data_IF_703410804240
#
_entry.id   IF_703410804240
#
_cell.length_a   1.000
_cell.length_b   1.000
_cell.length_c   1.000
_cell.angle_alpha   90.00
_cell.angle_beta   90.00
_cell.angle_gamma   90.00
#
_symmetry.space_group_name_H-M   'P 1'
#
loop_
_entity.id
_entity.type
_entity.pdbx_description
1 polymer ?
#
# COMPACT_ATOMS: atom_id res chain seq x y z
N UNK A 1 26.97 20.41 13.67
CA UNK A 1 26.21 19.50 13.68
C UNK A 1 25.23 20.13 13.03
N UNK A 2 24.92 21.38 13.75
CA UNK A 2 23.32 22.64 13.90
C UNK A 2 23.73 22.60 12.11
N UNK A 3 24.44 23.16 11.70
CA UNK A 3 24.77 23.92 10.53
C UNK A 3 24.26 22.90 9.08
N UNK A 4 24.90 21.86 9.29
CA UNK A 4 24.54 20.46 8.54
C UNK A 4 22.92 20.52 8.59
N UNK A 5 22.39 20.05 9.73
CA UNK A 5 21.22 20.27 10.05
C UNK A 5 20.29 20.99 8.80
N UNK A 6 20.68 22.24 9.08
CA UNK A 6 19.98 23.35 8.45
C UNK A 6 19.64 23.26 7.40
N UNK A 7 21.08 23.20 6.55
CA UNK A 7 21.12 22.58 5.20
C UNK A 7 20.04 21.59 4.73
N UNK A 8 20.06 20.10 5.56
CA UNK A 8 19.04 19.36 5.05
C UNK A 8 17.94 19.79 5.00
N UNK A 9 17.34 20.76 5.84
CA UNK A 9 16.01 21.03 5.95
C UNK A 9 15.83 21.57 4.70
N UNK A 10 16.92 22.54 3.99
CA UNK A 10 15.94 23.19 2.67
C UNK A 10 15.72 22.62 1.55
N UNK A 11 16.26 20.85 1.29
CA UNK A 11 15.60 19.85 0.64
C UNK A 11 14.73 19.32 0.51
N UNK A 12 14.71 18.76 1.96
CA UNK A 12 13.55 18.09 2.39
C UNK A 12 11.87 18.37 1.71
N UNK A 13 11.70 17.21 1.36
CA UNK A 13 10.22 16.94 0.57
C UNK A 13 9.12 16.48 1.69
N UNK A 14 7.96 17.36 2.24
CA UNK A 14 7.44 17.17 2.91
C UNK A 14 6.58 15.67 2.20
N UNK A 15 6.21 14.37 2.89
CA UNK A 15 5.94 13.05 2.55
C UNK A 15 4.30 12.85 3.11
N UNK A 16 3.71 12.44 2.73
CA UNK A 16 2.20 12.02 3.23
C UNK A 16 2.13 10.66 3.01
N UNK A 17 2.01 9.95 4.23
CA UNK A 17 1.81 8.66 3.90
C UNK A 17 0.67 8.25 3.16
N UNK A 18 0.28 7.98 2.72
CA UNK A 18 -1.37 7.49 2.05
C UNK A 18 -2.43 7.01 3.46
N UNK A 19 -3.49 7.41 3.56
CA UNK A 19 -4.60 6.70 5.04
C UNK A 19 -5.32 5.76 3.90
N UNK A 20 -5.78 4.01 5.00
CA UNK A 20 -6.44 3.80 4.48
C UNK A 20 -7.69 3.36 5.53
N UNK A 21 -8.65 3.31 4.37
CA UNK A 21 -10.17 2.71 5.13
C UNK A 21 -10.13 1.24 4.96
N UNK A 22 -10.98 0.48 5.53
CA UNK A 22 -11.61 -0.79 5.65
C UNK A 22 -9.92 -1.81 5.17
N UNK A 23 -8.69 -1.14 5.33
CA UNK A 23 -7.58 -2.52 5.33
C UNK A 23 -8.19 -3.67 5.85
N UNK A 24 -9.36 -4.25 6.82
CA UNK A 24 -9.29 -5.43 7.39
C UNK A 24 -9.64 -6.17 5.74
N UNK A 25 -10.20 -5.89 4.70
CA UNK A 25 -10.58 -6.28 3.46
C UNK A 25 -9.54 -6.72 2.69
N UNK A 26 -8.05 -5.79 3.18
CA UNK A 26 -7.22 -6.39 2.11
C UNK A 26 -5.65 -6.56 3.34
N UNK A 27 -5.60 -7.43 3.75
CA UNK A 27 -4.49 -7.85 4.90
C UNK A 27 -3.42 -7.55 4.73
N UNK A 28 -3.42 -7.83 3.34
CA UNK A 28 -1.39 -7.39 2.72
C UNK A 28 -1.31 -6.21 2.57
N UNK A 29 -2.04 -5.50 2.76
CA UNK A 29 -1.11 -4.19 3.25
C UNK A 29 -0.58 -3.94 4.25
N UNK A 30 -0.52 -4.61 5.38
CA UNK A 30 0.11 -4.70 6.33
C UNK A 30 0.79 -5.27 7.02
N UNK A 31 0.72 -6.71 6.09
CA UNK A 31 0.75 -8.43 6.39
C UNK A 31 1.46 -9.04 5.51
N UNK A 32 2.46 -8.78 4.95
CA UNK A 32 3.02 -9.83 3.73
C UNK A 32 2.79 -10.84 3.72
N UNK A 33 2.93 -11.75 4.80
CA UNK A 33 2.56 -12.98 4.73
C UNK A 33 0.89 -13.48 4.65
N UNK A 34 0.35 -12.67 4.45
CA UNK A 34 -1.26 -12.95 3.88
C UNK A 34 -1.10 -12.56 2.32
N UNK A 35 -0.58 -12.64 1.81
CA UNK A 35 -0.62 -12.86 0.29
C UNK A 35 -0.36 -14.02 0.20
N UNK A 36 -1.89 -14.88 -0.92
CA UNK A 36 -1.71 -16.28 -0.87
C UNK A 36 -2.55 -16.37 0.03
N UNK A 37 -2.87 -16.10 1.11
CA UNK A 37 -3.86 -17.17 2.70
C UNK A 37 -4.95 -17.81 1.84
N UNK A 38 -5.62 -17.16 0.69
CA UNK A 38 -6.92 -17.72 0.19
C UNK A 38 -6.55 -18.88 -0.68
N UNK A 39 -7.43 -19.34 -1.36
CA UNK A 39 -7.36 -20.26 -2.20
C UNK A 39 -7.82 -20.06 -4.01
N UNK A 40 -8.10 -18.80 -3.76
CA UNK A 40 -8.68 -17.72 -5.13
C UNK A 40 -8.09 -16.91 -5.39
N UNK A 41 -7.74 -16.27 -6.43
CA UNK A 41 -7.20 -15.34 -7.04
C UNK A 41 -7.70 -14.06 -6.90
N UNK A 42 -7.33 -13.00 -5.74
CA UNK A 42 -7.77 -11.43 -5.22
C UNK A 42 -7.09 -10.72 -5.92
N UNK A 43 -8.09 -9.93 -6.61
CA UNK A 43 -7.73 -8.92 -7.15
C UNK A 43 -8.81 -7.77 -5.81
N UNK A 44 -8.09 -6.86 -5.11
CA UNK A 44 -8.65 -5.51 -4.56
C UNK A 44 -8.15 -4.05 -5.51
N UNK A 45 -9.13 -3.03 -5.95
CA UNK A 45 -8.96 -1.42 -6.27
C UNK A 45 -9.32 -1.38 -4.74
N UNK A 46 -8.73 0.02 -4.71
CA UNK A 46 -9.16 0.93 -3.52
C UNK A 46 -8.79 2.44 -3.80
N UNK A 47 -9.47 3.27 -4.05
CA UNK A 47 -9.44 4.31 -3.99
C UNK A 47 -9.61 5.60 -2.59
N UNK A 48 -9.01 6.29 -1.89
CA UNK A 48 -9.62 7.07 -1.24
C UNK A 48 -9.22 8.30 -1.83
N UNK A 49 -10.34 9.50 -1.77
CA UNK A 49 -10.12 11.04 -1.64
C UNK A 49 -10.42 11.72 -0.87
N UNK A 50 -9.67 13.05 -0.19
CA UNK A 50 -9.76 13.29 1.35
C UNK A 50 -10.29 14.60 0.95
N UNK A 51 -10.95 15.45 1.75
CA UNK A 51 -11.11 17.08 1.59
C UNK A 51 -11.66 17.04 0.09
N UNK A 52 -12.45 16.38 -0.50
CA UNK A 52 -13.35 16.21 -1.59
C UNK A 52 -13.73 17.84 -2.35
N UNK A 53 -13.74 18.77 -1.25
CA UNK A 53 -13.86 20.17 -2.23
C UNK A 53 -12.73 21.01 -1.77
N UNK A 54 -11.80 20.54 -1.81
CA UNK A 54 -10.32 21.65 -1.67
C UNK A 54 -9.44 20.80 -3.05
N UNK A 55 -9.34 21.79 -3.79
CA UNK A 55 -8.20 21.65 -5.20
C UNK A 55 -7.12 21.06 -5.34
N UNK A 56 -6.69 20.11 -5.63
CA UNK A 56 -5.42 19.32 -5.48
C UNK A 56 -5.11 18.82 -3.88
N UNK A 57 -6.54 18.32 -2.90
CA UNK A 57 -6.76 17.56 -2.38
C UNK A 57 -5.82 15.96 -2.30
N UNK A 58 -5.08 15.69 -1.05
CA UNK A 58 -4.42 14.46 -1.40
C UNK A 58 -5.82 12.78 -1.78
N UNK A 59 -5.29 11.61 -2.95
CA UNK A 59 -5.51 11.25 -2.99
C UNK A 59 -4.79 9.93 -3.37
N UNK A 60 -5.36 8.95 -2.49
CA UNK A 60 -4.64 7.78 -2.94
C UNK A 60 -5.40 6.31 -3.51
N UNK A 61 -4.19 6.06 -4.86
CA UNK A 61 -4.56 4.48 -5.22
C UNK A 61 -3.94 3.44 -4.64
N UNK A 62 -4.85 2.35 -4.63
CA UNK A 62 -4.28 1.02 -4.59
C UNK A 62 -4.92 0.29 -5.10
N UNK A 63 -3.91 -0.44 -6.10
CA UNK A 63 -4.18 -2.08 -6.39
C UNK A 63 -3.24 -2.77 -5.73
N UNK A 64 -3.92 -4.21 -5.30
CA UNK A 64 -3.58 -5.59 -4.88
C UNK A 64 -4.14 -6.43 -5.83
N UNK A 65 -3.13 -7.50 -5.91
CA UNK A 65 -3.45 -8.69 -6.57
C UNK A 65 -2.27 -9.61 -5.90
N UNK A 66 -3.36 -10.60 -5.58
CA UNK A 66 -2.82 -11.65 -4.57
C UNK A 66 -3.56 -13.33 -5.40
N UNK A 67 -2.40 -13.88 -5.28
CA UNK A 67 -2.78 -15.39 -6.29
C UNK A 67 -1.52 -16.36 -5.47
N UNK A 68 -2.15 -17.30 -5.11
CA UNK A 68 -1.85 -18.94 -4.33
C UNK A 68 -1.91 -19.38 -5.46
N UNK A 69 -0.44 -20.40 -5.63
CA UNK A 69 0.18 -21.15 -6.51
C UNK A 69 0.23 -22.19 -5.72
N UNK A 70 0.51 -23.33 -6.14
CA UNK A 70 0.68 -24.47 -5.52
C UNK A 70 1.54 -25.21 -6.62
N UNK A 71 3.38 -25.68 -5.97
CA UNK A 71 4.25 -26.34 -6.53
C UNK A 71 4.55 -27.24 -5.64
N UNK A 72 3.91 -28.51 -6.32
CA UNK A 72 3.93 -29.80 -5.59
C UNK A 72 3.18 -29.99 -4.87
N UNK A 73 4.01 -30.34 -3.35
CA UNK A 73 2.84 -30.17 -1.90
C UNK A 73 3.21 -28.82 -1.24
N UNK A 74 4.03 -28.02 -1.79
CA UNK A 74 4.17 -26.81 -0.95
C UNK A 74 3.24 -25.53 -1.29
N UNK A 75 2.61 -24.90 -0.69
CA UNK A 75 1.59 -23.68 -1.42
C UNK A 75 2.80 -22.20 -1.03
N UNK A 76 2.90 -21.56 -2.13
CA UNK A 76 3.32 -20.26 -2.60
C UNK A 76 2.46 -19.25 -2.43
N UNK A 77 2.31 -18.12 -2.17
CA UNK A 77 2.01 -16.68 -2.03
C UNK A 77 2.59 -15.59 -3.62
N UNK A 78 2.07 -15.52 -4.34
CA UNK A 78 2.14 -14.48 -4.52
C UNK A 78 1.62 -13.45 -5.31
N UNK A 79 2.35 -12.21 -5.00
CA UNK A 79 1.12 -10.70 -4.43
C UNK A 79 1.92 -9.57 -5.59
N UNK A 80 1.25 -8.63 -5.86
CA UNK A 80 1.68 -7.34 -6.48
C UNK A 80 0.68 -6.45 -5.49
N UNK A 81 1.61 -5.11 -5.30
CA UNK A 81 0.75 -4.01 -4.26
C UNK A 81 1.06 -2.88 -4.96
N UNK A 82 0.56 -1.69 -5.15
CA UNK A 82 0.98 -1.00 -5.87
C UNK A 82 0.43 0.36 -5.53
N UNK A 83 0.99 1.37 -5.24
CA UNK A 83 0.51 2.72 -4.15
C UNK A 83 0.75 4.06 -4.90
#
# INVERSE_FOLDING_TARGET
>A
MTVLLLMFALVAKAQFDGQFSQYMLNPALFNPAAIGEGEELVVNLTNRQQWTSIDNAPKTFLLNASLPKLFGASRHGFGLLIM
#
